data_IF_784509466867
#
_entry.id   IF_784509466867
#
_cell.length_a   1.000
_cell.length_b   1.000
_cell.length_c   1.000
_cell.angle_alpha   90.00
_cell.angle_beta   90.00
_cell.angle_gamma   90.00
#
_symmetry.space_group_name_H-M   'P 1'
#
loop_
_entity.id
_entity.type
_entity.pdbx_description
1 polymer ?
#
# COMPACT_ATOMS: atom_id res chain seq x y z
N UNK A 1 20.76 8.51 43.24
CA UNK A 1 21.08 8.07 41.35
C UNK A 1 20.17 7.77 40.88
N UNK A 2 18.92 8.82 40.48
CA UNK A 2 18.24 8.24 39.68
C UNK A 2 18.21 8.56 38.49
N UNK A 3 18.37 6.94 37.49
CA UNK A 3 18.49 7.27 36.08
C UNK A 3 17.30 7.94 35.07
N UNK A 4 17.34 8.15 34.10
CA UNK A 4 16.50 8.98 33.45
C UNK A 4 15.49 8.10 32.71
N UNK A 5 14.35 7.77 32.75
CA UNK A 5 13.37 6.98 31.82
C UNK A 5 13.17 7.42 30.68
N UNK A 6 13.53 6.64 29.97
CA UNK A 6 13.41 6.57 28.18
C UNK A 6 12.22 6.78 27.65
N UNK A 7 11.89 8.47 27.16
CA UNK A 7 11.05 8.97 26.16
C UNK A 7 10.19 7.85 25.68
N UNK A 8 8.99 7.45 26.01
CA UNK A 8 8.49 6.36 25.29
C UNK A 8 7.76 7.44 24.34
N UNK A 9 8.16 7.31 23.02
CA UNK A 9 7.90 7.64 21.25
C UNK A 9 6.45 7.16 21.32
N UNK A 10 5.53 7.87 21.76
CA UNK A 10 3.86 7.33 21.68
C UNK A 10 3.52 7.40 20.19
N UNK A 11 4.35 6.26 19.47
CA UNK A 11 3.96 5.45 17.87
C UNK A 11 2.71 5.36 18.37
N UNK A 12 1.74 5.83 17.65
CA UNK A 12 0.26 5.17 17.61
C UNK A 12 0.04 4.58 16.63
N UNK A 13 -0.63 2.92 17.34
CA UNK A 13 -1.13 1.68 16.02
C UNK A 13 -0.79 2.49 14.64
N UNK A 14 -0.11 1.48 13.63
CA UNK A 14 -1.13 1.88 12.21
C UNK A 14 -2.12 1.38 11.87
N UNK A 15 -2.71 2.52 11.34
CA UNK A 15 -4.21 2.48 11.22
C UNK A 15 -4.52 1.55 9.86
N UNK A 16 -3.28 1.25 9.15
CA UNK A 16 -3.76 0.49 8.01
C UNK A 16 -2.50 0.11 7.58
N UNK A 17 -2.44 -1.65 6.91
CA UNK A 17 -0.69 -2.38 6.67
C UNK A 17 -1.10 -2.36 5.08
N UNK A 18 -0.10 -2.46 4.49
CA UNK A 18 0.06 -1.99 3.35
C UNK A 18 1.28 -3.05 2.75
N UNK A 19 0.61 -3.85 1.81
CA UNK A 19 1.62 -4.92 1.33
C UNK A 19 2.15 -4.72 0.15
N UNK A 20 3.82 -4.77 0.58
CA UNK A 20 4.01 -4.39 -1.28
C UNK A 20 5.53 -5.29 -1.09
N UNK A 21 5.77 -5.35 -2.81
CA UNK A 21 7.23 -5.96 -2.96
C UNK A 21 8.36 -5.13 -3.14
N UNK A 22 9.78 -5.48 -1.96
CA UNK A 22 10.56 -4.97 -2.30
C UNK A 22 11.55 -5.41 -3.18
N UNK A 23 11.43 -6.18 -3.82
CA UNK A 23 12.43 -6.67 -4.89
C UNK A 23 11.72 -6.08 -6.50
N UNK A 24 10.40 -5.80 -6.70
CA UNK A 24 9.65 -5.02 -7.54
C UNK A 24 10.28 -3.68 -7.68
N UNK A 25 11.09 -3.33 -8.94
CA UNK A 25 11.64 -1.73 -8.90
C UNK A 25 10.36 -0.58 -8.71
N UNK A 26 9.19 -1.08 -9.06
CA UNK A 26 8.08 -0.23 -9.30
C UNK A 26 7.86 -0.09 -7.81
N UNK A 27 6.92 -1.08 -7.67
CA UNK A 27 6.85 -1.05 -6.25
C UNK A 27 6.80 -0.12 -5.13
N UNK A 28 8.69 -0.29 -5.51
CA UNK A 28 9.39 0.24 -4.33
C UNK A 28 10.01 1.60 -4.77
N UNK A 29 9.32 2.57 -5.90
CA UNK A 29 9.52 3.93 -6.70
C UNK A 29 8.37 4.43 -5.26
N UNK A 30 7.18 4.04 -5.72
CA UNK A 30 5.70 3.89 -5.20
C UNK A 30 5.93 4.35 -3.56
N UNK A 31 5.76 3.08 -2.92
CA UNK A 31 6.38 2.76 -1.98
C UNK A 31 7.19 3.55 -1.22
N UNK A 32 8.31 3.84 -1.66
CA UNK A 32 9.24 4.44 -1.26
C UNK A 32 8.52 6.47 -0.77
N UNK A 33 7.73 6.23 -2.25
CA UNK A 33 7.55 8.00 -2.59
C UNK A 33 6.27 7.99 -0.98
N UNK A 34 5.13 7.09 -1.18
CA UNK A 34 4.39 7.41 0.02
C UNK A 34 4.80 7.07 1.43
N UNK A 35 5.92 6.56 1.78
CA UNK A 35 6.77 6.29 3.02
C UNK A 35 7.13 7.66 3.27
N UNK A 36 7.39 8.27 2.42
CA UNK A 36 8.35 9.41 2.32
C UNK A 36 7.53 10.52 3.06
N UNK A 37 6.11 10.50 2.68
CA UNK A 37 5.09 11.60 2.99
C UNK A 37 3.93 11.17 4.03
N UNK A 38 4.49 9.58 4.43
CA UNK A 38 3.79 8.86 6.29
C UNK A 38 4.23 9.50 7.27
N UNK A 39 4.40 11.12 7.03
CA UNK A 39 5.13 11.75 8.60
C UNK A 39 4.60 11.41 9.62
N UNK A 40 3.47 10.77 9.83
CA UNK A 40 2.34 10.30 10.94
C UNK A 40 2.90 8.93 11.52
N UNK A 41 3.46 8.30 10.46
CA UNK A 41 3.70 6.50 11.01
C UNK A 41 2.35 5.95 10.62
N UNK A 42 0.98 6.15 10.42
CA UNK A 42 -0.32 5.39 9.92
C UNK A 42 -0.13 4.30 9.09
N UNK A 43 0.84 4.05 8.36
CA UNK A 43 0.71 3.01 7.47
C UNK A 43 2.11 2.12 8.02
N UNK A 44 1.41 1.06 8.23
CA UNK A 44 2.54 -0.45 8.85
C UNK A 44 3.03 -0.68 7.22
N UNK A 45 4.03 -0.76 6.72
CA UNK A 45 4.58 -1.09 5.15
C UNK A 45 5.15 -2.71 5.61
N UNK A 46 4.69 -3.62 5.05
CA UNK A 46 5.23 -4.56 5.00
C UNK A 46 5.46 -5.45 3.58
N UNK A 47 6.96 -5.52 3.41
CA UNK A 47 7.43 -6.17 2.61
C UNK A 47 7.51 -7.81 2.31
N UNK A 48 7.02 -8.78 1.35
CA UNK A 48 6.77 -9.76 1.53
C UNK A 48 7.70 -10.61 0.75
N UNK A 49 8.76 -9.55 -0.02
CA UNK A 49 10.20 -10.32 -0.27
C UNK A 49 10.77 -11.10 0.29
N UNK A 50 10.53 -10.37 1.60
CA UNK A 50 11.18 -10.99 3.00
C UNK A 50 10.41 -11.41 3.75
N UNK A 51 9.09 -11.34 4.11
CA UNK A 51 7.76 -11.84 4.94
C UNK A 51 6.75 -12.54 4.16
N UNK A 52 7.06 -13.73 3.85
CA UNK A 52 5.99 -14.54 3.19
C UNK A 52 5.26 -14.98 4.21
N UNK A 53 5.74 -15.08 5.62
CA UNK A 53 4.73 -15.80 6.74
C UNK A 53 3.52 -14.63 6.83
N UNK A 54 3.74 -13.16 6.60
CA UNK A 54 2.78 -12.07 6.86
C UNK A 54 1.76 -12.44 6.36
N UNK A 55 2.30 -12.34 4.43
CA UNK A 55 1.35 -12.89 3.24
C UNK A 55 0.68 -13.92 3.90
N UNK A 56 0.54 -14.95 3.72
CA UNK A 56 0.08 -16.17 4.33
C UNK A 56 -0.50 -16.45 5.51
N UNK A 57 -0.64 -15.31 6.29
CA UNK A 57 -1.70 -14.75 7.67
C UNK A 57 -2.39 -13.88 7.00
N UNK A 58 -2.43 -13.10 6.27
CA UNK A 58 -3.38 -11.99 5.42
C UNK A 58 -4.46 -12.73 4.14
N UNK A 59 -4.42 -14.37 4.05
CA UNK A 59 -4.76 -15.15 2.83
C UNK A 59 -4.57 -14.83 1.54
N UNK A 60 -3.21 -13.89 1.44
CA UNK A 60 -2.62 -13.18 0.13
C UNK A 60 -2.05 -14.42 -0.08
N UNK A 61 -2.05 -14.65 -1.64
CA UNK A 61 -0.69 -15.46 -2.71
C UNK A 61 0.29 -14.13 -3.29
N UNK A 62 1.48 -14.53 -3.64
CA UNK A 62 2.32 -13.81 -4.01
C UNK A 62 2.12 -13.09 -5.26
N UNK A 63 1.56 -14.45 -6.23
CA UNK A 63 1.31 -13.54 -7.48
C UNK A 63 0.30 -12.75 -7.16
N UNK A 64 -0.90 -12.61 -6.65
CA UNK A 64 -1.79 -11.56 -6.49
C UNK A 64 -1.50 -10.31 -5.52
N UNK A 65 -0.67 -10.31 -4.91
CA UNK A 65 0.29 -8.83 -4.45
C UNK A 65 0.95 -8.34 -5.44
N UNK A 66 1.43 -9.58 -6.29
CA UNK A 66 2.35 -8.89 -7.59
C UNK A 66 1.43 -8.03 -8.79
N UNK A 67 0.66 -8.83 -8.57
CA UNK A 67 -0.62 -8.54 -9.96
C UNK A 67 -0.94 -6.57 -9.43
N UNK A 68 -1.59 -6.82 -7.87
CA UNK A 68 -2.41 -5.79 -7.69
C UNK A 68 -1.98 -5.32 -5.74
N UNK A 69 -2.11 -4.39 -5.61
CA UNK A 69 -1.54 -3.28 -4.61
C UNK A 69 -2.41 -3.60 -3.52
N UNK A 70 -2.53 -4.62 -2.31
CA UNK A 70 -2.97 -5.08 -1.39
C UNK A 70 -2.92 -4.18 0.20
N UNK A 71 -3.81 -3.62 0.80
CA UNK A 71 -3.85 -3.04 1.85
C UNK A 71 -4.87 -3.47 2.92
N UNK A 72 -4.66 -4.03 4.16
CA UNK A 72 -5.69 -3.95 5.22
C UNK A 72 -6.56 -2.55 6.17
N UNK A 73 -7.32 -2.10 5.23
CA UNK A 73 -8.40 -0.99 6.17
C UNK A 73 -7.97 -0.90 7.74
N UNK A 74 -8.42 -0.08 8.17
CA UNK A 74 -8.99 -0.40 9.98
C UNK A 74 -9.94 -0.78 10.63
N UNK A 75 -10.60 -1.27 9.36
CA UNK A 75 -12.04 -1.90 9.93
C UNK A 75 -11.29 -3.70 9.58
N UNK A 76 -10.12 -4.08 9.34
CA UNK A 76 -9.54 -5.25 9.08
C UNK A 76 -9.96 -5.85 7.89
N UNK A 77 -10.69 -5.03 6.87
CA UNK A 77 -10.65 -5.59 5.48
C UNK A 77 -9.75 -5.26 4.40
N UNK A 78 -9.83 -6.39 3.57
CA UNK A 78 -8.87 -6.65 2.49
C UNK A 78 -9.06 -5.51 1.36
N UNK A 79 -8.21 -4.38 1.41
CA UNK A 79 -8.74 -3.38 -0.17
C UNK A 79 -7.38 -4.18 -1.12
N UNK A 80 -7.77 -3.87 -2.50
CA UNK A 80 -7.01 -4.14 -3.57
C UNK A 80 -6.95 -3.34 -4.54
N UNK A 81 -5.92 -3.14 -5.36
CA UNK A 81 -5.73 -2.36 -6.26
C UNK A 81 -6.23 -0.57 -5.94
N UNK A 82 -7.44 0.31 -6.89
CA UNK A 82 -7.52 1.30 -6.46
C UNK A 82 -8.15 1.64 -5.10
N UNK A 83 -8.90 1.12 -4.86
CA UNK A 83 -9.56 0.83 -3.67
C UNK A 83 -8.25 0.54 -1.97
N UNK A 84 -6.81 -0.18 -2.24
CA UNK A 84 -6.00 -0.06 -1.18
C UNK A 84 -5.24 0.97 -1.43
N UNK A 85 -4.71 2.00 -2.99
CA UNK A 85 -4.28 2.62 -2.80
C UNK A 85 -5.28 4.26 -2.40
N UNK A 86 -6.85 4.41 -2.11
CA UNK A 86 -7.10 4.85 -1.10
C UNK A 86 -7.14 4.96 -0.11
N UNK A 87 -7.15 3.87 0.82
CA UNK A 87 -6.79 3.61 2.12
C UNK A 87 -5.60 3.63 2.28
N UNK A 88 -4.06 3.80 1.59
CA UNK A 88 -3.24 4.47 2.09
C UNK A 88 -3.40 6.01 1.97
N UNK A 89 -3.82 6.85 0.66
CA UNK A 89 -4.06 8.07 0.34
C UNK A 89 -4.58 8.93 1.57
N UNK A 90 -5.66 7.89 2.48
CA UNK A 90 -6.54 8.48 3.61
C UNK A 90 -5.91 8.67 4.54
N UNK A 91 -4.44 8.53 4.78
CA UNK A 91 -3.51 8.32 5.68
C UNK A 91 -2.54 9.15 5.69
N UNK A 92 -2.29 9.74 4.37
CA UNK A 92 -1.63 11.07 4.10
C UNK A 92 -2.05 12.23 3.97
N UNK A 93 -1.52 13.30 4.62
CA UNK A 93 -1.91 14.14 4.97
C UNK A 93 -2.42 15.10 3.47
N UNK A 94 -1.68 15.02 2.43
CA UNK A 94 -1.94 15.67 1.10
C UNK A 94 -2.98 14.91 0.39
N UNK A 95 -3.36 13.54 0.20
CA UNK A 95 -3.51 12.96 -0.62
C UNK A 95 -4.75 12.62 0.12
N UNK A 96 -5.13 12.44 1.19
CA UNK A 96 -6.28 12.65 2.08
C UNK A 96 -8.03 13.44 1.26
N UNK A 97 -7.76 14.60 1.29
CA UNK A 97 -8.19 15.73 0.19
C UNK A 97 -8.55 14.99 -1.13
N UNK A 98 -7.27 14.37 -1.76
CA UNK A 98 -7.61 13.62 -3.18
C UNK A 98 -8.60 12.56 -2.72
N UNK A 99 -8.60 11.73 -1.89
CA UNK A 99 -9.12 10.44 -1.58
C UNK A 99 -10.53 10.60 -1.33
N UNK A 100 -10.82 11.67 -0.83
CA UNK A 100 -11.74 12.10 -0.12
C UNK A 100 -12.72 12.70 -1.60
N UNK A 101 -12.11 13.70 -2.73
CA UNK A 101 -13.02 13.66 -3.71
C UNK A 101 -13.50 12.61 -4.78
N UNK A 102 -11.99 11.52 -4.81
CA UNK A 102 -12.61 10.16 -5.32
C UNK A 102 -13.27 9.59 -4.94
N UNK A 103 -13.67 9.45 -3.68
CA UNK A 103 -14.89 8.38 -3.20
C UNK A 103 -16.03 9.71 -2.84
N UNK A 104 -16.22 10.88 -2.79
CA UNK A 104 -17.40 11.62 -3.14
C UNK A 104 -17.90 11.80 -4.74
N UNK A 105 -17.00 11.29 -5.71
CA UNK A 105 -17.27 11.08 -7.41
C UNK A 105 -17.63 9.91 -7.90
N UNK A 106 -18.50 9.50 -8.07
CA UNK A 106 -19.03 7.96 -7.76
C UNK A 106 -18.40 7.47 -9.06
N UNK A 107 -18.12 8.31 -10.05
CA UNK A 107 -17.77 7.92 -12.03
C UNK A 107 -15.91 8.32 -11.72
N UNK A 108 -15.17 8.59 -10.79
CA UNK A 108 -13.91 9.02 -10.70
C UNK A 108 -13.19 7.94 -10.30
N UNK A 109 -13.82 6.95 -9.45
CA UNK A 109 -13.49 5.70 -9.11
C UNK A 109 -13.09 4.50 -9.82
N UNK A 110 -14.51 3.91 -10.69
CA UNK A 110 -14.36 3.44 -11.92
C UNK A 110 -12.83 3.63 -12.83
N UNK A 111 -12.90 5.37 -13.89
CA UNK A 111 -12.13 5.66 -14.17
C UNK A 111 -10.67 5.47 -13.54
N UNK A 112 -10.42 5.99 -12.67
CA UNK A 112 -9.25 5.33 -11.69
C UNK A 112 -8.52 4.17 -11.95
N UNK A 113 -9.89 3.08 -11.52
CA UNK A 113 -9.84 1.29 -11.50
C UNK A 113 -9.14 1.00 -13.42
N UNK A 114 -10.24 1.78 -13.96
CA UNK A 114 -9.92 1.49 -15.42
C UNK A 114 -8.36 1.62 -15.95
N UNK A 115 -8.04 3.02 -15.36
CA UNK A 115 -6.63 3.50 -15.73
C UNK A 115 -5.37 2.98 -14.96
N UNK A 116 -5.90 2.20 -14.06
CA UNK A 116 -5.53 1.33 -12.97
C UNK A 116 -4.67 0.22 -13.78
N UNK A 117 -5.84 -0.64 -14.54
CA UNK A 117 -5.92 -2.03 -14.86
C UNK A 117 -5.00 -1.60 -16.16
N UNK A 118 -5.28 -0.54 -17.03
CA UNK A 118 -4.67 -0.33 -18.48
C UNK A 118 -2.99 0.17 -17.80
N UNK A 119 -2.68 1.01 -16.78
CA UNK A 119 -1.08 1.21 -16.33
C UNK A 119 -0.60 -0.16 -15.99
N UNK A 120 -1.52 -1.15 -15.23
CA UNK A 120 -0.62 -2.43 -15.08
C UNK A 120 -0.70 -3.53 -16.04
N UNK A 121 -1.31 -3.25 -16.91
CA UNK A 121 -1.20 -3.90 -18.29
C UNK A 121 -0.14 -3.82 -18.99
N UNK A 122 0.20 -2.74 -19.40
CA UNK A 122 1.37 -1.38 -19.99
C UNK A 122 2.33 -1.95 -18.98
N UNK A 123 2.63 -1.47 -17.39
CA UNK A 123 3.78 -1.55 -16.56
C UNK A 123 4.54 -2.76 -16.80
N UNK A 124 4.26 -4.04 -17.27
CA UNK A 124 4.66 -5.21 -17.88
C UNK A 124 5.73 -5.28 -18.97
N UNK A 125 5.62 -4.49 -20.16
CA UNK A 125 6.78 -4.23 -20.91
C UNK A 125 7.63 -2.83 -20.92
N UNK A 126 7.49 -2.23 -20.01
CA UNK A 126 7.85 -1.21 -19.47
C UNK A 126 8.93 -1.60 -18.54
N UNK A 127 9.26 -2.18 -17.67
CA UNK A 127 9.90 -2.66 -16.82
C UNK A 127 10.37 -3.79 -16.87
N UNK A 128 10.34 -5.13 -17.74
CA UNK A 128 11.34 -6.00 -18.07
C UNK A 128 11.56 -7.25 -17.44
N UNK A 129 10.42 -7.21 -16.50
CA UNK A 129 10.19 -8.58 -15.70
C UNK A 129 9.04 -9.43 -16.18
N UNK A 130 9.06 -10.56 -16.93
CA UNK A 130 8.02 -11.93 -17.01
C UNK A 130 7.17 -11.89 -16.28
N UNK A 131 5.69 -12.13 -16.03
CA UNK A 131 4.58 -12.33 -15.21
C UNK A 131 5.21 -14.04 -14.80
N UNK A 132 5.51 -13.90 -13.41
CA UNK A 132 5.42 -15.13 -12.85
C UNK A 132 4.37 -15.97 -13.15
N UNK A 133 4.08 -16.96 -13.97
CA UNK A 133 2.78 -17.50 -14.45
C UNK A 133 2.67 -18.95 -14.07
N UNK A 134 2.10 -19.48 -12.95
CA UNK A 134 1.39 -20.71 -12.94
C UNK A 134 0.18 -20.63 -12.83
#
# INVERSE_FOLDING_TARGET
MTAPSPLKTTVSPPKVTCFHDGECPLCNIEINAMKKLDKAGNIHWVDISQDKAALAKAGLTYKQTMDRLHVIDENQQLQSGVLGFLQVWKQLPYYRRIAAIIENVPLLLPLMECCYRIFARYRLPLTGKKQIKE
#
